data_IF_919101921457
#
_entry.id   IF_919101921457
#
_cell.length_a   1.000
_cell.length_b   1.000
_cell.length_c   1.000
_cell.angle_alpha   90.00
_cell.angle_beta   90.00
_cell.angle_gamma   90.00
#
_symmetry.space_group_name_H-M   'P 1'
#
loop_
_entity.id
_entity.type
_entity.pdbx_description
1 polymer ?
#
# COMPACT_ATOMS: atom_id res chain seq x y z
N UNK A 1 -0.36 -8.67 -19.36
CA UNK A 1 -0.49 -8.46 -17.42
C UNK A 1 -0.77 -9.41 -16.91
N UNK A 2 -0.66 -9.82 -15.88
CA UNK A 2 -0.95 -10.91 -14.70
C UNK A 2 -1.29 -10.33 -13.62
N UNK A 3 -2.20 -10.60 -12.89
CA UNK A 3 -2.47 -10.25 -11.56
C UNK A 3 -1.66 -10.64 -10.16
N UNK A 4 -0.80 -10.13 -9.54
CA UNK A 4 -0.16 -10.91 -8.95
C UNK A 4 -0.71 -11.17 -7.25
N UNK A 5 -1.56 -9.65 -6.70
CA UNK A 5 -2.08 -9.66 -5.51
C UNK A 5 -3.79 -9.42 -5.97
N UNK A 6 -4.98 -9.67 -4.90
CA UNK A 6 -5.98 -9.37 -4.98
C UNK A 6 -6.51 -9.75 -3.99
N UNK A 7 -6.98 -9.29 -3.31
CA UNK A 7 -7.99 -9.12 -1.37
C UNK A 7 -9.47 -9.81 -2.04
N UNK A 8 -10.18 -10.17 -0.65
CA UNK A 8 -11.61 -10.75 -1.07
C UNK A 8 -12.25 -9.04 -1.11
N UNK A 9 -11.35 -8.14 -0.04
CA UNK A 9 -12.29 -6.50 -0.07
C UNK A 9 -11.56 -5.93 -0.64
N UNK A 10 -10.56 -6.01 -1.18
CA UNK A 10 -10.03 -4.87 -2.31
C UNK A 10 -9.61 -5.37 -4.07
N UNK A 11 -9.81 -4.78 -4.71
CA UNK A 11 -9.29 -5.47 -6.38
C UNK A 11 -7.87 -5.48 -6.28
N UNK A 12 -7.64 -6.21 -7.57
CA UNK A 12 -6.14 -6.50 -8.28
C UNK A 12 -5.32 -4.71 -7.73
N UNK A 13 -4.65 -4.87 -6.56
CA UNK A 13 -4.03 -3.90 -6.25
C UNK A 13 -2.30 -3.59 -6.65
N UNK A 14 -2.36 -5.00 -7.50
CA UNK A 14 -0.63 -4.86 -7.76
C UNK A 14 -0.80 -5.62 -9.03
N UNK A 15 -0.98 -5.29 -10.47
CA UNK A 15 -0.13 -6.18 -11.74
C UNK A 15 1.01 -5.90 -12.27
N UNK A 16 1.53 -6.73 -12.59
CA UNK A 16 2.74 -7.10 -13.91
C UNK A 16 2.87 -7.27 -14.96
N UNK A 17 3.52 -6.76 -15.82
CA UNK A 17 3.86 -7.43 -17.36
C UNK A 17 4.60 -9.12 -17.07
N UNK A 18 4.61 -9.76 -17.65
CA UNK A 18 4.73 -11.28 -17.37
C UNK A 18 6.65 -11.01 -17.42
N UNK A 19 7.49 -9.99 -17.80
CA UNK A 19 8.64 -9.97 -17.29
C UNK A 19 9.29 -9.47 -16.24
N UNK A 20 8.44 -8.11 -15.71
CA UNK A 20 8.17 -7.89 -14.49
C UNK A 20 8.76 -6.10 -15.13
N UNK A 21 9.02 -6.20 -16.45
CA UNK A 21 9.35 -4.57 -16.85
C UNK A 21 8.51 -3.54 -16.13
N UNK A 22 7.43 -3.35 -15.95
CA UNK A 22 5.86 -2.98 -16.03
C UNK A 22 5.06 -3.22 -14.65
N UNK A 23 5.31 -2.60 -13.79
CA UNK A 23 4.55 -2.82 -12.31
C UNK A 23 3.52 -2.02 -11.73
N UNK A 24 1.95 -1.92 -11.83
CA UNK A 24 1.65 -1.05 -11.34
C UNK A 24 0.72 -1.41 -9.78
N UNK A 25 0.71 -0.76 -8.99
CA UNK A 25 0.39 -0.92 -8.06
C UNK A 25 -1.03 0.49 -7.97
N UNK A 26 -2.40 -0.38 -7.25
CA UNK A 26 -3.19 0.62 -7.14
C UNK A 26 -3.45 0.65 -5.20
N UNK A 27 -3.02 -0.27 -4.64
CA UNK A 27 -2.28 0.32 -3.02
C UNK A 27 -1.73 1.33 -2.59
N UNK A 28 -1.57 1.99 -1.94
CA UNK A 28 -0.82 3.16 -1.39
C UNK A 28 0.23 2.14 -0.10
N UNK A 29 1.45 1.60 -0.97
CA UNK A 29 1.73 0.71 0.07
C UNK A 29 3.11 1.96 0.37
N UNK A 30 3.52 3.02 -0.04
CA UNK A 30 4.13 4.01 -0.18
C UNK A 30 3.84 4.38 1.55
N UNK A 31 2.60 4.51 1.96
CA UNK A 31 1.78 5.14 3.27
C UNK A 31 2.48 5.01 4.67
N UNK A 32 3.05 6.06 5.09
CA UNK A 32 3.06 6.25 6.63
C UNK A 32 2.04 6.16 7.61
N UNK A 33 2.26 5.15 9.05
CA UNK A 33 1.35 5.39 9.62
C UNK A 33 0.26 6.03 10.47
N UNK A 34 0.53 7.33 9.61
CA UNK A 34 0.08 8.83 10.17
C UNK A 34 -0.97 9.07 8.86
N UNK A 35 -0.55 8.97 7.32
CA UNK A 35 -0.71 9.72 6.15
C UNK A 35 -2.43 9.19 6.19
N UNK A 36 -2.82 8.29 6.37
CA UNK A 36 -4.61 8.17 6.30
C UNK A 36 -5.46 8.79 7.65
N UNK A 37 -4.39 8.40 8.68
CA UNK A 37 -5.53 9.24 9.53
C UNK A 37 -5.28 11.12 9.36
N UNK A 38 -4.67 11.63 8.74
CA UNK A 38 -4.43 12.72 8.19
C UNK A 38 -5.25 13.56 6.81
N UNK A 39 -5.54 11.89 6.02
CA UNK A 39 -6.51 12.45 5.15
C UNK A 39 -7.77 12.37 6.01
N UNK A 40 -8.15 11.12 6.63
CA UNK A 40 -9.08 11.59 7.62
C UNK A 40 -9.80 12.67 8.54
N UNK A 41 -8.99 13.51 9.18
CA UNK A 41 -8.71 14.60 10.08
C UNK A 41 -9.32 15.94 8.80
N UNK A 42 -8.54 15.69 7.83
CA UNK A 42 -8.41 16.81 6.85
C UNK A 42 -10.27 17.14 6.39
N UNK A 43 -10.56 15.69 5.79
CA UNK A 43 -12.11 15.58 5.65
C UNK A 43 -12.70 15.59 6.01
N UNK A 44 -13.03 15.41 7.70
CA UNK A 44 -13.70 15.81 8.63
C UNK A 44 -13.72 17.77 9.18
N UNK A 45 -12.20 18.01 9.18
CA UNK A 45 -12.32 19.71 8.86
C UNK A 45 -12.73 20.28 7.97
N UNK A 46 -12.74 19.83 6.56
CA UNK A 46 -13.33 20.03 5.88
C UNK A 46 -14.65 20.21 5.39
N UNK A 47 -15.49 19.82 6.66
CA UNK A 47 -17.07 19.86 6.70
C UNK A 47 -17.68 18.57 5.90
N UNK A 48 -16.73 17.42 5.60
CA UNK A 48 -17.13 16.01 4.70
C UNK A 48 -17.73 14.95 5.92
N UNK A 49 -18.06 13.93 5.26
CA UNK A 49 -18.55 12.73 6.31
C UNK A 49 -17.86 11.55 5.82
N UNK A 50 -16.42 11.48 5.70
CA UNK A 50 -16.01 10.26 5.42
C UNK A 50 -15.63 9.00 5.91
N UNK A 51 -16.13 8.03 5.76
CA UNK A 51 -15.71 6.63 6.05
C UNK A 51 -14.65 6.58 7.20
N UNK A 52 -15.28 6.11 8.35
CA UNK A 52 -13.81 5.11 9.41
C UNK A 52 -13.15 4.63 8.47
N UNK A 53 -11.62 4.75 8.55
CA UNK A 53 -10.90 3.95 8.02
C UNK A 53 -10.72 2.11 8.08
N UNK A 54 -10.91 1.15 7.90
CA UNK A 54 -11.42 -0.23 8.31
C UNK A 54 -9.99 -0.65 8.86
N UNK A 55 -9.95 -1.26 9.92
CA UNK A 55 -8.92 -1.55 10.17
C UNK A 55 -7.77 -1.06 11.04
N UNK A 56 -7.80 -0.03 10.95
CA UNK A 56 -6.55 1.29 10.98
C UNK A 56 -6.49 1.67 12.36
N UNK A 57 -7.56 2.01 13.03
CA UNK A 57 -7.53 2.62 14.35
C UNK A 57 -8.12 1.56 15.35
N UNK A 58 -8.00 1.19 16.52
CA UNK A 58 -7.53 0.30 17.46
C UNK A 58 -8.82 0.79 17.70
N UNK A 59 -9.75 -0.41 18.00
CA UNK A 59 -11.60 -0.34 18.23
C UNK A 59 -11.73 0.81 17.74
N UNK A 60 -12.03 1.07 16.12
CA UNK A 60 -12.40 2.08 15.98
C UNK A 60 -12.55 3.15 16.51
N UNK A 61 -11.00 3.77 17.43
CA UNK A 61 -11.04 4.94 18.33
C UNK A 61 -10.01 5.82 17.78
N UNK A 62 -10.55 6.97 17.44
CA UNK A 62 -9.43 7.73 15.97
C UNK A 62 -8.90 8.64 17.39
N UNK A 63 -9.15 8.58 18.67
CA UNK A 63 -7.49 8.89 19.31
C UNK A 63 -6.45 8.16 19.85
N UNK A 64 -6.91 6.96 19.18
CA UNK A 64 -5.77 5.74 19.69
C UNK A 64 -5.02 5.93 18.35
N UNK A 65 -3.59 5.62 18.21
CA UNK A 65 -2.36 5.74 17.34
C UNK A 65 -2.97 4.53 16.73
N UNK A 66 -2.83 4.97 15.30
CA UNK A 66 -3.24 3.91 14.16
C UNK A 66 -2.20 2.94 14.29
N UNK A 67 -2.86 1.88 13.69
CA UNK A 67 -2.44 0.59 13.75
C UNK A 67 -1.21 0.37 12.39
N UNK A 68 -0.03 -0.07 12.23
CA UNK A 68 0.97 -0.53 11.52
C UNK A 68 1.00 -1.39 11.01
N UNK A 69 -0.07 -2.07 10.35
CA UNK A 69 0.03 -3.46 9.72
C UNK A 69 0.63 -4.18 8.77
N UNK A 70 1.18 -2.88 7.81
CA UNK A 70 1.04 -3.45 6.02
C UNK A 70 2.43 -3.26 6.23
N UNK A 71 3.29 -2.51 7.11
CA UNK A 71 5.21 -2.25 6.84
C UNK A 71 5.95 -3.75 6.05
N UNK A 72 5.82 -4.53 7.02
CA UNK A 72 6.45 -5.30 6.69
C UNK A 72 6.44 -6.22 5.42
N UNK A 73 4.94 -6.42 4.73
CA UNK A 73 4.68 -6.76 3.50
C UNK A 73 4.87 -5.87 2.02
N UNK A 74 4.87 -4.15 2.56
CA UNK A 74 5.84 -3.36 1.55
C UNK A 74 7.19 -3.31 1.51
N UNK A 75 7.79 -3.59 2.99
CA UNK A 75 9.30 -3.65 3.04
C UNK A 75 9.80 -4.80 2.21
N UNK A 76 8.57 -5.90 2.27
CA UNK A 76 9.22 -7.14 1.36
C UNK A 76 8.57 -6.88 -0.14
N UNK A 77 7.68 -6.56 -0.72
CA UNK A 77 7.37 -5.79 -1.90
C UNK A 77 8.67 -4.85 -2.43
N UNK A 78 8.72 -4.09 -1.65
CA UNK A 78 9.32 -2.97 -2.33
C UNK A 78 11.49 -3.64 -2.38
N UNK A 79 12.01 -4.74 -1.75
CA UNK A 79 12.83 -5.30 -1.56
C UNK A 79 12.81 -6.18 -2.86
N UNK A 80 11.93 -6.89 -3.49
CA UNK A 80 11.30 -8.27 -4.45
C UNK A 80 11.27 -7.95 -5.80
N UNK A 81 10.90 -6.26 -5.62
CA UNK A 81 10.22 -5.46 -6.40
C UNK A 81 11.96 -4.50 -7.49
N UNK A 82 12.63 -4.29 -6.74
CA UNK A 82 14.09 -3.88 -6.88
C UNK A 82 14.90 -5.06 -7.13
N UNK A 83 15.39 -6.66 -6.19
CA UNK A 83 15.66 -7.61 -7.13
C UNK A 83 15.60 -7.99 -8.00
N UNK A 84 13.99 -8.33 -8.13
CA UNK A 84 13.74 -9.74 -9.37
C UNK A 84 13.08 -8.21 -10.87
N UNK A 85 12.80 -7.22 -10.73
CA UNK A 85 12.18 -6.06 -11.80
C UNK A 85 13.20 -5.19 -12.00
N UNK A 86 14.23 -4.86 -11.38
CA UNK A 86 15.47 -3.44 -11.51
C UNK A 86 16.61 -4.04 -11.71
N UNK A 87 17.11 -5.03 -10.91
CA UNK A 87 18.85 -5.40 -10.86
C UNK A 87 18.70 -6.86 -11.69
N UNK A 88 17.67 -7.60 -12.18
CA UNK A 88 18.34 -8.51 -13.30
C UNK A 88 19.45 -8.20 -14.42
N UNK A 89 20.39 -8.53 -13.62
CA UNK A 89 21.43 -8.77 -14.55
C UNK A 89 22.46 -7.43 -15.22
N UNK A 90 22.52 -6.05 -14.58
CA UNK A 90 24.00 -5.62 -15.41
C UNK A 90 25.13 -7.10 -15.20
N UNK A 91 25.62 -7.35 -16.09
CA UNK A 91 26.97 -7.99 -16.38
C UNK A 91 27.58 -7.03 -15.47
N UNK A 92 28.52 -7.75 -14.52
CA UNK A 92 29.54 -7.01 -14.09
C UNK A 92 30.63 -7.28 -14.92
N UNK A 93 30.94 -6.65 -15.83
CA UNK A 93 32.38 -7.20 -16.42
C UNK A 93 32.94 -6.42 -16.40
#
# INVERSE_FOLDING_TARGET
MEILFCGKKISAPVIASRGLHEVYSFAHLEYDQETLAREYFWDLDAGLNPHLPENYFKNDDIASVPCLCWNLAVALFFNNLIHYAVCQETPFD
#
